data_IF_482259377921
#
_entry.id   IF_482259377921
#
_cell.length_a   1.000
_cell.length_b   1.000
_cell.length_c   1.000
_cell.angle_alpha   90.00
_cell.angle_beta   90.00
_cell.angle_gamma   90.00
#
_symmetry.space_group_name_H-M   'P 1'
#
loop_
_entity.id
_entity.type
_entity.pdbx_description
1 polymer ?
#
# COMPACT_ATOMS: atom_id res chain seq x y z
N UNK A 1 -31.84 -23.92 18.13
CA UNK A 1 -31.24 -22.73 19.21
C UNK A 1 -29.60 -23.87 18.51
N UNK A 2 -29.53 -25.04 19.14
CA UNK A 2 -28.07 -25.57 18.76
C UNK A 2 -27.46 -25.07 17.89
N UNK A 3 -28.42 -25.05 16.22
CA UNK A 3 -27.80 -25.15 15.42
C UNK A 3 -27.11 -23.56 15.23
N UNK A 4 -27.55 -22.43 15.79
CA UNK A 4 -27.30 -21.08 15.99
C UNK A 4 -26.13 -20.89 16.18
N UNK A 5 -25.71 -21.14 17.64
CA UNK A 5 -24.52 -21.40 18.36
C UNK A 5 -23.16 -22.37 17.67
N UNK A 6 -23.87 -23.04 17.62
CA UNK A 6 -22.57 -23.66 16.98
C UNK A 6 -22.08 -23.73 15.86
N UNK A 7 -23.11 -22.35 14.73
CA UNK A 7 -22.66 -21.67 13.65
C UNK A 7 -21.87 -20.79 14.18
N UNK A 8 -21.81 -19.61 15.30
CA UNK A 8 -21.62 -18.68 16.08
C UNK A 8 -19.97 -18.92 16.54
N UNK A 9 -20.13 -20.26 17.08
CA UNK A 9 -18.40 -20.68 17.50
C UNK A 9 -17.66 -21.25 16.33
N UNK A 10 -18.14 -21.51 15.09
CA UNK A 10 -17.57 -22.16 13.97
C UNK A 10 -16.48 -20.68 13.57
N UNK A 11 -17.63 -19.66 13.32
CA UNK A 11 -16.94 -18.35 13.39
C UNK A 11 -15.85 -17.64 13.80
N UNK A 12 -16.13 -17.75 15.29
CA UNK A 12 -15.00 -17.34 16.29
C UNK A 12 -14.16 -17.81 16.53
N UNK A 13 -13.76 -19.21 15.88
CA UNK A 13 -12.90 -20.29 15.57
C UNK A 13 -12.14 -19.53 14.40
N UNK A 14 -12.56 -19.23 13.40
CA UNK A 14 -12.02 -18.42 12.75
C UNK A 14 -11.51 -16.91 12.53
N UNK A 15 -12.21 -16.38 13.27
CA UNK A 15 -11.66 -15.16 13.95
C UNK A 15 -10.27 -15.21 14.16
N UNK A 16 -10.39 -15.84 14.79
CA UNK A 16 -9.33 -16.33 16.06
C UNK A 16 -7.69 -16.65 15.34
N UNK A 17 -8.35 -17.95 14.53
CA UNK A 17 -7.45 -18.09 13.48
C UNK A 17 -6.86 -17.11 13.01
N UNK A 18 -7.25 -16.18 11.94
CA UNK A 18 -6.91 -14.89 11.33
C UNK A 18 -6.41 -13.77 12.23
N UNK A 19 -6.77 -13.88 13.46
CA UNK A 19 -6.02 -12.87 14.31
C UNK A 19 -4.89 -13.67 14.96
N UNK A 20 -4.71 -14.77 14.91
CA UNK A 20 -3.63 -15.25 15.10
C UNK A 20 -2.07 -15.31 14.05
N UNK A 21 -2.78 -15.31 12.52
CA UNK A 21 -1.95 -15.16 11.66
C UNK A 21 -2.02 -13.34 11.78
N UNK A 22 -2.13 -12.70 11.97
CA UNK A 22 -2.27 -11.29 11.38
C UNK A 22 -1.29 -10.37 12.85
N UNK A 23 -1.69 -11.15 13.80
CA UNK A 23 -1.36 -10.89 15.50
C UNK A 23 -1.76 -9.21 15.51
N UNK A 24 -0.49 -8.35 15.48
CA UNK A 24 -0.63 -6.93 15.85
C UNK A 24 -0.87 -6.27 13.92
N UNK A 25 -0.97 -7.03 12.90
CA UNK A 25 -1.43 -6.25 12.08
C UNK A 25 -3.09 -6.70 11.72
N UNK A 26 -3.71 -6.81 12.61
CA UNK A 26 -5.08 -6.72 13.10
C UNK A 26 -5.73 -6.26 14.34
N UNK A 27 -7.18 -5.60 13.48
CA UNK A 27 -7.66 -4.73 14.61
C UNK A 27 -9.24 -5.25 14.56
N UNK A 28 -9.48 -5.98 15.82
CA UNK A 28 -11.20 -6.62 15.60
C UNK A 28 -11.63 -5.76 16.43
N UNK A 29 -13.23 -4.87 15.44
CA UNK A 29 -13.96 -4.53 15.59
C UNK A 29 -15.28 -4.91 16.75
N UNK A 30 -15.53 -6.38 16.06
CA UNK A 30 -16.53 -7.03 16.09
C UNK A 30 -16.20 -8.62 15.83
N UNK A 31 -16.65 -9.50 16.79
CA UNK A 31 -16.23 -10.82 16.46
C UNK A 31 -17.25 -11.68 15.44
N UNK A 32 -18.42 -11.38 16.20
CA UNK A 32 -19.86 -11.83 15.68
C UNK A 32 -20.91 -10.61 15.28
N UNK A 33 -21.56 -10.71 13.83
CA UNK A 33 -20.36 -10.89 12.57
C UNK A 33 -18.94 -10.42 12.90
N UNK A 34 -18.13 -10.55 12.43
CA UNK A 34 -16.99 -10.49 11.96
C UNK A 34 -16.59 -9.21 11.42
N UNK A 35 -16.63 -8.19 11.95
CA UNK A 35 -15.80 -6.93 11.32
C UNK A 35 -14.67 -6.52 12.20
N UNK A 36 -13.39 -6.26 11.37
CA UNK A 36 -12.08 -6.26 11.19
C UNK A 36 -11.87 -4.86 10.24
N UNK A 37 -10.18 -4.69 11.10
CA UNK A 37 -9.43 -3.89 10.19
C UNK A 37 -8.01 -5.04 9.88
N UNK A 38 -7.35 -5.26 8.92
CA UNK A 38 -6.36 -5.51 9.07
C UNK A 38 -5.02 -4.80 7.61
N UNK A 39 -4.18 -4.45 8.48
CA UNK A 39 -3.07 -3.87 7.59
C UNK A 39 -2.55 -4.69 6.96
N UNK A 40 -2.32 -4.47 5.63
CA UNK A 40 -1.99 -5.36 4.63
C UNK A 40 -0.47 -4.41 3.95
N UNK A 41 0.46 -5.56 4.25
CA UNK A 41 1.72 -5.17 3.50
C UNK A 41 2.09 -6.22 2.29
N UNK A 42 2.40 -5.85 0.85
CA UNK A 42 3.35 -7.01 0.12
C UNK A 42 4.24 -7.71 0.46
N UNK A 43 4.51 -8.86 0.26
CA UNK A 43 5.40 -9.77 0.54
C UNK A 43 6.77 -9.47 0.07
N UNK A 44 7.58 -8.87 0.77
CA UNK A 44 8.95 -8.37 0.13
C UNK A 44 10.21 -8.54 0.69
N UNK A 45 9.87 -9.84 1.27
CA UNK A 45 10.71 -10.84 1.78
C UNK A 45 11.64 -10.36 2.84
N UNK A 46 10.65 -9.38 3.63
CA UNK A 46 11.33 -8.47 5.04
C UNK A 46 12.45 -7.46 4.36
N UNK A 47 12.48 -7.26 2.81
CA UNK A 47 13.14 -5.92 2.60
C UNK A 47 12.02 -4.96 2.53
N UNK A 48 12.14 -3.83 3.54
CA UNK A 48 11.20 -2.89 3.79
C UNK A 48 11.65 -1.54 2.53
N UNK A 49 12.84 -1.45 2.33
CA UNK A 49 12.97 -0.88 0.95
C UNK A 49 12.35 -0.89 -0.51
N UNK A 50 12.23 -2.47 -0.64
CA UNK A 50 11.10 -2.81 -1.13
C UNK A 50 9.98 -3.00 -1.76
N UNK A 51 9.22 -1.89 -0.44
CA UNK A 51 7.72 -1.71 -0.17
C UNK A 51 7.34 -0.63 -0.73
N UNK A 52 6.21 -1.06 -2.02
CA UNK A 52 6.05 0.22 -2.42
C UNK A 52 4.54 0.76 -2.53
N UNK A 53 3.52 -0.62 -2.07
CA UNK A 53 2.18 -0.08 -1.35
C UNK A 53 1.90 -0.92 -0.36
N UNK A 54 0.65 0.21 0.64
CA UNK A 54 0.12 -0.73 1.81
C UNK A 54 -1.04 0.40 2.19
N UNK A 55 -2.17 -0.63 2.38
CA UNK A 55 -3.48 -0.65 2.51
C UNK A 55 -3.95 -0.74 4.19
N UNK A 56 -5.01 -0.55 4.54
CA UNK A 56 -5.85 -1.11 5.54
C UNK A 56 -7.04 -1.21 5.23
N UNK A 57 -7.23 -2.83 5.03
CA UNK A 57 -8.41 -3.40 4.48
C UNK A 57 -9.70 -3.35 5.48
N UNK A 58 -10.61 -3.20 5.50
CA UNK A 58 -11.74 -3.21 6.24
C UNK A 58 -12.66 -4.23 5.75
N UNK A 59 -13.08 -5.46 6.49
CA UNK A 59 -13.76 -7.02 5.88
C UNK A 59 -14.64 -6.28 7.05
N UNK A 60 -16.15 -6.56 7.11
CA UNK A 60 -17.33 -6.32 7.70
C UNK A 60 -18.47 -7.44 6.92
N UNK A 61 -18.40 -8.36 7.48
CA UNK A 61 -19.66 -9.75 7.19
C UNK A 61 -21.21 -9.62 8.07
N UNK A 62 -21.77 -9.85 7.17
CA UNK A 62 -23.32 -9.74 7.24
C UNK A 62 -23.95 -10.88 8.48
N UNK A 63 -24.92 -10.82 8.92
CA UNK A 63 -25.42 -11.94 10.30
C UNK A 63 -25.59 -13.20 9.14
N UNK A 64 -25.44 -13.23 7.72
CA UNK A 64 -25.71 -14.65 7.30
C UNK A 64 -24.42 -14.79 6.30
N UNK A 65 -22.86 -14.69 7.09
CA UNK A 65 -22.07 -15.17 6.66
C UNK A 65 -21.81 -16.09 7.63
N UNK A 66 -21.11 -17.42 7.23
CA UNK A 66 -20.32 -17.42 5.65
C UNK A 66 -21.29 -17.85 4.40
N UNK A 67 -22.61 -17.55 4.64
CA UNK A 67 -23.72 -18.10 3.50
C UNK A 67 -23.50 -16.93 2.68
N UNK A 68 -23.37 -15.59 2.95
CA UNK A 68 -22.88 -14.37 1.80
C UNK A 68 -21.69 -14.02 2.71
N UNK A 69 -20.86 -13.51 1.68
CA UNK A 69 -19.84 -13.40 1.11
C UNK A 69 -19.61 -11.47 2.38
N UNK A 70 -18.21 -11.92 3.29
CA UNK A 70 -18.21 -9.98 3.90
C UNK A 70 -18.41 -8.93 2.85
N UNK A 71 -18.88 -7.79 2.77
CA UNK A 71 -18.21 -6.67 2.35
C UNK A 71 -17.03 -6.07 2.99
N UNK A 72 -15.77 -5.34 2.15
CA UNK A 72 -14.69 -4.88 1.66
C UNK A 72 -14.86 -3.54 1.41
N UNK A 73 -13.44 -3.03 2.07
CA UNK A 73 -13.23 -1.10 1.64
C UNK A 73 -12.05 -1.43 2.22
N UNK A 74 -10.78 -0.41 1.25
CA UNK A 74 -10.08 0.26 1.67
C UNK A 74 -10.16 1.38 2.47
N UNK A 75 -9.73 1.80 3.73
CA UNK A 75 -9.74 2.63 5.07
C UNK A 75 -8.82 3.82 4.95
N UNK A 76 -7.51 2.94 4.49
CA UNK A 76 -6.13 3.58 4.06
C UNK A 76 -5.53 3.38 3.09
N UNK A 77 -4.67 3.92 2.34
CA UNK A 77 -3.71 3.65 1.84
C UNK A 77 -2.60 4.21 1.36
N UNK A 78 -1.68 3.66 0.39
CA UNK A 78 -0.39 4.62 0.28
C UNK A 78 -0.01 3.38 -1.00
N UNK A 79 0.68 4.47 -2.24
CA UNK A 79 1.30 3.72 -3.23
C UNK A 79 0.46 3.60 -4.16
N UNK A 80 -1.01 3.19 -4.15
CA UNK A 80 -2.08 2.91 -5.01
C UNK A 80 -2.85 3.65 -5.59
N UNK A 81 -3.03 3.91 -6.69
CA UNK A 81 -3.94 4.85 -7.10
C UNK A 81 -5.23 4.58 -7.25
N UNK A 82 -6.61 5.30 -7.39
CA UNK A 82 -7.67 4.94 -7.41
C UNK A 82 -8.12 3.65 -8.26
N UNK A 83 -7.60 3.38 -9.33
CA UNK A 83 -8.10 2.30 -10.15
C UNK A 83 -7.50 1.20 -9.82
N UNK A 84 -5.81 1.37 -9.29
CA UNK A 84 -5.42 -0.03 -8.60
C UNK A 84 -6.27 -0.29 -7.45
N UNK A 85 -6.73 0.55 -6.93
CA UNK A 85 -7.70 0.08 -5.24
C UNK A 85 -8.61 -0.39 -5.87
N UNK A 86 -9.74 0.16 -7.04
CA UNK A 86 -10.58 -0.48 -7.57
C UNK A 86 -10.33 -1.87 -7.80
N UNK A 87 -9.40 -2.07 -8.75
CA UNK A 87 -8.75 -3.49 -9.16
C UNK A 87 -8.65 -4.65 -7.99
N UNK A 88 -7.75 -3.63 -6.83
CA UNK A 88 -8.05 -4.98 -5.76
C UNK A 88 -9.05 -5.36 -4.60
N UNK A 89 -9.95 -4.24 -4.65
CA UNK A 89 -11.44 -4.40 -4.31
C UNK A 89 -12.54 -5.51 -4.90
N UNK A 90 -12.26 -5.40 -6.29
CA UNK A 90 -12.87 -6.18 -7.02
C UNK A 90 -12.44 -7.49 -7.47
N UNK A 91 -11.09 -7.81 -7.09
CA UNK A 91 -10.55 -8.82 -7.09
C UNK A 91 -10.77 -9.72 -5.82
N UNK A 92 -10.84 -8.95 -4.68
CA UNK A 92 -10.88 -9.28 -3.54
C UNK A 92 -12.31 -10.10 -2.82
N UNK A 93 -13.34 -9.00 -3.55
CA UNK A 93 -14.72 -9.10 -3.81
C UNK A 93 -15.29 -10.38 -4.44
N UNK A 94 -14.41 -10.67 -5.80
CA UNK A 94 -14.98 -11.79 -6.60
C UNK A 94 -14.20 -12.94 -5.69
N UNK A 95 -12.84 -12.95 -5.16
CA UNK A 95 -12.70 -14.28 -4.19
C UNK A 95 -13.97 -14.40 -3.33
N UNK A 96 -14.01 -13.49 -2.56
CA UNK A 96 -15.36 -13.80 -0.96
C UNK A 96 -16.64 -14.31 -2.01
N UNK A 97 -16.85 -13.72 -3.14
CA UNK A 97 -18.29 -14.30 -3.68
C UNK A 97 -17.55 -16.51 -4.32
N UNK A 98 -16.51 -15.92 -4.56
CA UNK A 98 -16.35 -17.57 -5.31
C UNK A 98 -16.43 -18.64 -3.97
N UNK A 99 -15.85 -17.98 -2.80
CA UNK A 99 -15.75 -19.16 -1.74
C UNK A 99 -16.76 -19.27 -0.52
N UNK A 100 -17.75 -18.22 -0.85
CA UNK A 100 -19.56 -18.41 -0.72
C UNK A 100 -20.00 -19.61 -1.49
N UNK A 101 -20.68 -20.14 -0.31
CA UNK A 101 -20.74 -20.49 1.04
C UNK A 101 -20.03 -21.05 1.78
N UNK A 102 -18.83 -20.38 2.60
CA UNK A 102 -17.64 -20.81 3.29
C UNK A 102 -16.83 -20.33 3.83
N UNK A 103 -16.52 -20.85 5.33
CA UNK A 103 -15.61 -19.99 5.88
C UNK A 103 -14.34 -19.31 5.10
N UNK A 104 -14.17 -18.23 4.80
CA UNK A 104 -13.23 -17.60 3.59
C UNK A 104 -12.39 -16.15 4.42
N UNK A 105 -12.56 -15.93 5.42
CA UNK A 105 -11.78 -14.83 6.15
C UNK A 105 -10.15 -14.79 6.13
N UNK A 106 -10.09 -15.56 6.91
CA UNK A 106 -8.14 -16.17 6.34
C UNK A 106 -8.00 -16.33 5.10
N UNK A 107 -8.76 -16.68 3.94
CA UNK A 107 -8.33 -17.13 2.43
C UNK A 107 -8.43 -15.69 1.60
N UNK A 108 -9.57 -14.91 2.11
CA UNK A 108 -9.29 -13.49 1.78
C UNK A 108 -8.30 -12.78 1.98
N UNK A 109 -7.58 -12.94 3.18
CA UNK A 109 -6.50 -12.08 3.54
C UNK A 109 -5.52 -12.12 2.61
N UNK A 110 -5.18 -14.03 2.66
CA UNK A 110 -4.11 -14.32 1.76
C UNK A 110 -4.23 -13.44 0.12
N UNK A 111 -5.33 -13.71 -0.04
CA UNK A 111 -5.86 -13.42 -1.57
C UNK A 111 -5.53 -12.18 -2.15
N UNK A 112 -5.85 -11.17 -0.86
CA UNK A 112 -5.28 -9.59 -0.98
C UNK A 112 -3.95 -9.25 -0.89
N UNK A 113 -3.04 -10.38 0.02
CA UNK A 113 -1.15 -9.86 0.24
C UNK A 113 -0.96 -10.51 -1.03
N UNK A 114 -1.27 -11.59 -1.57
CA UNK A 114 -0.78 -11.74 -3.22
C UNK A 114 -0.88 -10.91 -3.65
N UNK A 115 -2.42 -10.68 -3.76
CA UNK A 115 -2.34 -9.61 -5.06
C UNK A 115 -1.72 -7.74 -5.16
N UNK A 116 -1.95 -7.54 -3.45
CA UNK A 116 -0.98 -6.46 -3.55
C UNK A 116 0.25 -6.43 -3.58
N UNK A 117 0.99 -8.00 -3.51
CA UNK A 117 2.50 -8.46 -4.02
C UNK A 117 2.87 -7.93 -5.69
N UNK A 118 2.05 -8.47 -6.65
CA UNK A 118 1.51 -8.10 -7.70
C UNK A 118 2.00 -6.82 -7.81
N UNK A 119 1.24 -6.17 -7.12
CA UNK A 119 1.43 -4.70 -7.36
C UNK A 119 2.16 -3.63 -6.71
N UNK A 120 3.28 -4.64 -5.93
CA UNK A 120 3.97 -4.02 -5.54
C UNK A 120 5.23 -2.98 -6.23
N UNK A 121 4.22 -2.21 -7.49
CA UNK A 121 5.49 -0.91 -8.02
C UNK A 121 5.15 0.14 -7.68
N UNK A 122 6.10 0.89 -7.65
CA UNK A 122 6.05 2.58 -7.92
C UNK A 122 4.73 2.70 -8.96
N UNK A 123 3.85 3.64 -8.18
CA UNK A 123 2.65 4.24 -9.25
C UNK A 123 2.38 5.76 -9.49
N UNK A 124 2.01 6.41 -11.21
CA UNK A 124 2.00 7.48 -11.80
C UNK A 124 3.35 8.19 -12.30
N UNK A 125 2.94 9.27 -12.69
CA UNK A 125 4.49 10.16 -13.03
C UNK A 125 5.38 10.50 -12.09
N UNK A 126 6.79 10.64 -12.44
CA UNK A 126 7.68 11.05 -11.39
C UNK A 126 7.51 12.62 -11.77
N UNK A 127 7.87 13.43 -10.25
CA UNK A 127 7.40 14.57 -10.19
C UNK A 127 7.98 15.76 -10.71
N UNK A 128 9.41 15.17 -11.33
CA UNK A 128 10.41 16.27 -11.36
C UNK A 128 10.57 15.47 -13.19
N UNK A 129 10.26 15.03 -13.86
CA UNK A 129 10.23 14.93 -14.92
C UNK A 129 8.73 14.64 -15.92
N UNK A 130 7.99 14.24 -15.21
CA UNK A 130 6.41 14.20 -15.71
C UNK A 130 6.27 13.01 -16.38
N UNK A 131 6.96 11.88 -16.39
CA UNK A 131 7.33 10.62 -17.13
C UNK A 131 6.70 9.61 -16.51
N UNK A 132 5.96 8.36 -16.79
CA UNK A 132 5.45 7.18 -16.20
C UNK A 132 6.66 6.72 -15.36
N UNK A 133 6.41 6.46 -14.00
CA UNK A 133 7.62 5.96 -13.00
C UNK A 133 7.71 4.50 -13.62
N UNK A 134 7.11 3.70 -13.72
CA UNK A 134 6.58 2.38 -14.45
C UNK A 134 6.31 2.48 -16.40
N UNK A 135 7.11 1.82 -17.17
CA UNK A 135 6.77 1.42 -18.56
C UNK A 135 6.59 0.38 -18.49
N UNK A 136 5.35 -0.04 -19.55
CA UNK A 136 5.31 -1.38 -19.83
C UNK A 136 6.49 -2.06 -20.75
N UNK A 137 7.54 -1.47 -20.87
CA UNK A 137 8.77 -2.14 -21.69
C UNK A 137 9.40 -2.94 -20.35
N UNK A 138 9.70 -1.86 -19.38
CA UNK A 138 10.14 -2.42 -18.42
C UNK A 138 9.93 -3.07 -17.13
N UNK A 139 8.69 -3.64 -17.01
CA UNK A 139 7.85 -4.56 -16.29
C UNK A 139 8.55 -5.61 -15.51
N UNK A 140 10.07 -6.27 -16.30
CA UNK A 140 11.10 -7.01 -16.01
C UNK A 140 12.44 -6.60 -15.35
N UNK A 141 12.88 -5.35 -15.65
CA UNK A 141 13.91 -4.61 -15.43
C UNK A 141 13.74 -3.69 -14.32
N UNK A 142 14.68 -3.87 -13.28
CA UNK A 142 14.96 -3.28 -11.77
C UNK A 142 14.83 -1.55 -12.11
N UNK A 143 14.57 -0.70 -12.52
CA UNK A 143 14.53 0.53 -12.57
C UNK A 143 15.25 0.86 -11.21
N UNK A 144 16.19 1.82 -11.13
CA UNK A 144 16.38 2.17 -9.74
C UNK A 144 15.08 3.28 -9.12
N UNK A 145 14.56 3.48 -8.33
CA UNK A 145 13.64 4.42 -8.01
C UNK A 145 14.07 4.78 -6.46
N UNK A 146 13.52 6.21 -6.42
CA UNK A 146 13.40 6.50 -4.86
C UNK A 146 12.56 6.66 -4.27
N UNK A 147 12.04 6.27 -2.99
CA UNK A 147 10.96 6.13 -2.58
C UNK A 147 10.90 6.99 -1.35
N UNK A 148 9.90 8.01 -0.72
CA UNK A 148 9.39 8.07 0.00
C UNK A 148 8.85 7.75 1.72
N UNK A 149 9.62 7.40 2.50
CA UNK A 149 9.31 6.83 3.59
C UNK A 149 7.88 6.71 3.77
N UNK A 150 7.45 7.84 4.11
CA UNK A 150 5.85 8.22 4.65
C UNK A 150 5.23 8.40 4.13
N UNK A 151 4.79 8.34 2.74
CA UNK A 151 4.03 9.06 1.52
C UNK A 151 4.09 7.54 0.57
N UNK A 152 5.33 6.91 0.25
CA UNK A 152 5.49 6.19 -0.80
C UNK A 152 5.38 6.34 -2.48
N UNK A 153 5.60 8.13 -2.02
CA UNK A 153 6.36 8.78 -3.68
C UNK A 153 7.04 8.46 -4.17
N UNK A 154 7.16 8.20 -5.36
CA UNK A 154 8.44 8.17 -6.21
C UNK A 154 8.68 8.84 -6.92
N UNK A 155 10.45 8.39 -7.23
CA UNK A 155 10.73 9.18 -8.30
C UNK A 155 11.84 8.18 -9.06
N UNK A 156 12.53 8.45 -10.28
CA UNK A 156 13.40 7.77 -11.24
C UNK A 156 14.71 8.62 -10.27
N UNK A 157 15.63 7.66 -9.79
CA UNK A 157 16.50 7.48 -8.86
C UNK A 157 17.51 8.74 -10.15
N UNK A 158 17.66 8.48 -11.13
CA UNK A 158 18.28 9.72 -11.94
C UNK A 158 17.92 11.15 -12.25
N UNK A 159 16.18 11.44 -11.95
CA UNK A 159 15.41 12.34 -12.04
C UNK A 159 16.15 13.43 -10.32
N UNK A 160 16.14 12.78 -9.66
CA UNK A 160 16.24 13.01 -8.13
C UNK A 160 17.78 13.22 -8.13
N UNK A 161 18.82 12.96 -8.46
CA UNK A 161 20.28 12.60 -8.62
C UNK A 161 20.84 13.80 -9.20
N UNK A 162 19.93 14.24 -10.28
CA UNK A 162 20.33 15.40 -11.24
C UNK A 162 19.71 16.63 -10.44
N UNK A 163 18.61 16.49 -9.63
CA UNK A 163 17.85 17.59 -8.77
C UNK A 163 18.76 17.77 -7.17
N UNK A 164 19.64 16.96 -7.00
CA UNK A 164 20.00 17.09 -5.72
C UNK A 164 21.71 17.92 -6.29
N UNK A 165 22.22 17.19 -7.31
CA UNK A 165 23.24 17.79 -7.99
C UNK A 165 23.61 19.66 -8.58
N UNK A 166 22.19 19.58 -8.42
CA UNK A 166 21.90 21.11 -8.97
C UNK A 166 21.99 22.26 -7.78
N UNK A 167 21.22 21.57 -6.83
CA UNK A 167 20.94 22.35 -5.57
C UNK A 167 22.43 22.34 -4.87
N UNK A 168 23.31 21.51 -5.17
CA UNK A 168 24.84 21.57 -4.24
C UNK A 168 25.43 22.37 -5.22
N UNK A 169 25.28 22.16 -6.70
CA UNK A 169 25.72 23.40 -7.23
C UNK A 169 25.94 25.31 -7.14
N UNK A 170 24.06 24.88 -6.77
CA UNK A 170 23.83 26.30 -6.71
C UNK A 170 24.01 27.10 -5.50
N UNK A 171 24.46 26.02 -3.98
CA UNK A 171 24.86 26.51 -2.73
C UNK A 171 26.63 27.44 -2.98
N UNK A 172 27.46 26.47 -3.96
CA UNK A 172 28.78 26.93 -4.49
C UNK A 172 28.95 28.52 -5.16
N UNK A 173 27.63 28.37 -5.63
CA UNK A 173 27.72 29.84 -6.83
C UNK A 173 27.15 31.03 -5.59
N UNK A 174 26.33 30.70 -4.84
CA UNK A 174 26.06 31.95 -3.97
C UNK A 174 26.91 32.55 -3.11
N UNK A 175 27.93 32.29 -2.90
CA UNK A 175 29.13 32.86 -2.39
C UNK A 175 29.81 33.91 -2.72
N UNK A 176 29.15 34.04 -4.11
CA UNK A 176 29.93 35.02 -5.25
C UNK A 176 28.69 35.77 -5.77
N UNK A 177 27.76 36.57 -5.14
CA UNK A 177 27.17 37.45 -5.57
C UNK A 177 26.70 37.85 -5.01
N UNK A 178 26.36 38.66 -4.37
CA UNK A 178 25.01 40.01 -4.10
C UNK A 178 24.29 40.42 -4.99
N UNK A 179 23.27 40.09 -5.30
CA UNK A 179 22.38 41.77 -5.47
C UNK A 179 20.98 40.64 -6.33
N UNK A 180 20.10 41.52 -5.53
CA UNK A 180 18.46 41.18 -6.24
C UNK A 180 17.99 41.10 -7.26
N UNK A 181 16.71 39.85 -6.78
CA UNK A 181 15.58 39.60 -8.19
C UNK A 181 15.16 38.94 -6.84
N UNK A 182 13.91 39.43 -6.64
CA UNK A 182 12.46 38.48 -6.47
C UNK A 182 11.58 37.65 -6.76
N UNK A 183 12.39 36.56 -6.78
CA UNK A 183 11.61 34.85 -7.18
C UNK A 183 10.23 34.61 -6.80
N UNK A 184 9.02 35.20 -6.64
CA UNK A 184 7.86 34.74 -6.44
C UNK A 184 8.12 33.04 -5.31
N UNK A 185 7.92 32.98 -4.30
CA UNK A 185 7.91 31.55 -3.83
C UNK A 185 6.64 30.84 -3.91
N UNK A 186 6.28 29.99 -5.15
CA UNK A 186 5.40 28.76 -4.75
C UNK A 186 5.31 28.15 -4.10
N UNK A 187 4.79 28.01 -2.73
CA UNK A 187 4.81 27.12 -2.16
C UNK A 187 3.87 25.78 -1.97
N UNK A 188 4.28 24.82 -2.61
CA UNK A 188 3.47 23.23 -2.56
C UNK A 188 4.23 22.16 -2.24
N UNK A 189 5.14 22.41 -0.84
CA UNK A 189 5.84 21.30 -0.65
C UNK A 189 5.26 21.21 0.44
N UNK A 190 5.30 19.69 0.03
CA UNK A 190 4.98 18.30 0.74
C UNK A 190 6.17 18.42 2.17
N UNK A 191 5.89 18.32 3.25
CA UNK A 191 7.50 18.16 4.53
C UNK A 191 7.22 17.24 4.72
N UNK A 192 7.91 15.84 3.62
CA UNK A 192 8.65 14.71 3.77
C UNK A 192 10.02 14.53 3.35
N UNK A 193 10.55 13.69 4.21
CA UNK A 193 11.89 13.38 4.87
C UNK A 193 12.54 12.78 3.87
N UNK A 194 13.01 12.82 2.71
CA UNK A 194 13.69 12.11 1.82
C UNK A 194 14.66 11.24 2.55
N UNK A 195 14.87 10.11 2.70
CA UNK A 195 16.02 9.37 2.59
C UNK A 195 16.74 7.86 1.39
N UNK A 196 17.81 8.55 1.35
CA UNK A 196 18.79 7.61 0.66
C UNK A 196 19.24 6.40 1.03
N UNK A 197 19.10 5.31 0.73
CA UNK A 197 19.79 3.84 0.71
C UNK A 197 21.26 3.70 0.31
N UNK A 198 21.90 4.52 0.85
CA UNK A 198 23.18 4.14 -0.43
C UNK A 198 24.23 2.96 0.56
N UNK A 199 23.58 1.61 -0.52
CA UNK A 199 23.78 0.46 -0.38
C UNK A 199 24.03 -0.26 -1.67
N UNK A 200 24.88 0.05 -2.62
CA UNK A 200 25.32 -1.35 -3.29
C UNK A 200 26.85 0.08 -3.98
N UNK A 201 27.77 -0.28 -3.79
CA UNK A 201 29.25 -0.59 -3.99
C UNK A 201 29.57 -1.91 -4.12
#
# INVERSE_FOLDING_TARGET
>A
MDGEEEDEQVIAEEVEAMKSVYENDCTILNSIPPHFHLSLKPRTADVSSHQFVEIVLEVHATPHYPKEPPSVAIVDCKGLDQHRQKHLLNHIQTKANELSPGLMLVALCEEAVEKLSDMNHPDGDCPLCLFPLVTEEHQSETLPFMKLMSCFHCFHSECIIRWWNWLESSKQTGSSKSDNATARRNRGMCNCKVAFDDRHV
#
